data_IF_451279440824
#
_entry.id   IF_451279440824
#
_cell.length_a   1.000
_cell.length_b   1.000
_cell.length_c   1.000
_cell.angle_alpha   90.00
_cell.angle_beta   90.00
_cell.angle_gamma   90.00
#
_symmetry.space_group_name_H-M   'P 1'
#
loop_
_entity.id
_entity.type
_entity.pdbx_description
1 polymer ?
#
# COMPACT_ATOMS: atom_id res chain seq x y z
N UNK A 1 27.40 -6.23 -14.14
CA UNK A 1 26.70 -5.25 -15.08
C UNK A 1 24.95 -4.90 -15.16
N UNK A 2 25.22 -3.63 -14.50
CA UNK A 2 23.74 -3.55 -14.31
C UNK A 2 24.18 -1.62 -15.04
N UNK A 3 24.08 -1.76 -16.79
CA UNK A 3 24.01 -0.73 -17.06
C UNK A 3 22.32 -0.44 -17.79
N UNK A 4 22.03 1.18 -17.45
CA UNK A 4 21.15 1.25 -18.90
C UNK A 4 19.93 0.89 -18.02
N UNK A 5 19.08 1.68 -17.07
CA UNK A 5 17.76 2.28 -16.98
C UNK A 5 17.85 3.47 -16.74
N UNK A 6 19.02 4.38 -16.85
CA UNK A 6 19.24 5.84 -16.31
C UNK A 6 19.12 6.68 -18.02
N UNK A 7 18.49 5.92 -19.58
CA UNK A 7 18.56 6.70 -20.69
C UNK A 7 16.84 6.73 -20.53
N UNK A 8 16.14 7.38 -19.89
CA UNK A 8 15.29 8.66 -20.37
C UNK A 8 14.23 7.58 -20.88
N UNK A 9 13.22 7.26 -20.07
CA UNK A 9 12.00 6.53 -20.56
C UNK A 9 11.40 8.33 -20.98
N UNK A 10 11.41 8.40 -22.29
CA UNK A 10 10.06 9.67 -22.81
C UNK A 10 9.05 9.21 -22.52
N UNK A 11 8.72 10.07 -22.22
CA UNK A 11 7.02 10.55 -21.25
C UNK A 11 6.48 11.41 -21.73
N UNK A 12 5.51 11.92 -21.65
CA UNK A 12 4.71 12.99 -22.02
C UNK A 12 5.58 14.33 -21.20
N UNK A 13 5.48 15.35 -22.10
CA UNK A 13 6.53 16.53 -21.81
C UNK A 13 5.87 17.03 -20.58
N UNK A 14 4.94 17.04 -20.28
CA UNK A 14 3.94 18.05 -19.29
C UNK A 14 4.27 17.06 -17.86
N UNK A 15 5.00 15.70 -18.30
CA UNK A 15 5.11 14.86 -16.60
C UNK A 15 5.94 15.75 -15.62
N UNK A 16 5.39 16.05 -14.16
CA UNK A 16 6.28 16.34 -13.35
C UNK A 16 7.97 15.14 -12.79
N UNK A 17 8.65 15.93 -12.30
CA UNK A 17 9.69 15.45 -11.85
C UNK A 17 9.44 14.25 -11.14
N UNK A 18 8.35 13.91 -10.37
CA UNK A 18 7.49 12.96 -9.38
C UNK A 18 7.41 11.72 -10.18
N UNK A 19 6.64 12.54 -11.13
CA UNK A 19 6.14 10.98 -12.41
C UNK A 19 7.40 10.32 -13.02
N UNK A 20 8.32 11.30 -13.53
CA UNK A 20 9.45 11.43 -14.21
C UNK A 20 10.14 9.94 -13.44
N UNK A 21 10.64 10.50 -12.17
CA UNK A 21 12.26 10.13 -11.11
C UNK A 21 11.28 9.08 -10.80
N UNK A 22 10.08 8.80 -10.53
CA UNK A 22 9.23 7.35 -8.83
C UNK A 22 8.60 6.58 -9.15
N UNK A 23 7.28 7.64 -10.34
CA UNK A 23 6.18 6.57 -10.86
C UNK A 23 6.78 5.75 -12.05
N UNK A 24 6.99 6.44 -13.29
CA UNK A 24 6.99 5.95 -14.43
C UNK A 24 8.15 4.63 -14.23
N UNK A 25 9.59 4.95 -13.51
CA UNK A 25 10.76 3.84 -13.57
C UNK A 25 10.25 2.68 -13.01
N UNK A 26 9.19 2.61 -12.48
CA UNK A 26 8.51 1.48 -11.47
C UNK A 26 7.62 0.85 -12.58
N UNK A 27 7.06 1.36 -13.12
CA UNK A 27 6.03 0.63 -13.76
C UNK A 27 6.30 -0.37 -14.87
N UNK A 28 5.76 -1.31 -14.98
CA UNK A 28 6.30 -2.43 -16.05
C UNK A 28 6.14 -2.32 -16.95
N UNK A 29 7.29 -2.09 -17.79
CA UNK A 29 7.29 -1.72 -19.18
C UNK A 29 6.43 -2.95 -20.55
N UNK A 30 5.17 -2.97 -20.26
CA UNK A 30 3.90 -4.08 -21.12
C UNK A 30 2.37 -2.40 -21.80
N UNK A 31 1.94 -3.17 -22.35
CA UNK A 31 1.21 -2.14 -23.15
C UNK A 31 0.24 -1.22 -22.20
N UNK A 32 -0.01 -2.04 -21.61
CA UNK A 32 -0.79 -0.33 -20.46
C UNK A 32 -0.04 0.51 -20.16
N UNK A 33 1.63 0.31 -19.79
CA UNK A 33 2.34 1.30 -19.55
C UNK A 33 2.49 2.58 -20.73
N UNK A 34 2.56 1.00 -22.26
CA UNK A 34 2.98 2.33 -22.87
C UNK A 34 1.45 3.51 -23.62
N UNK A 35 0.52 2.44 -23.06
CA UNK A 35 -1.23 3.44 -23.24
C UNK A 35 -1.55 4.91 -22.67
N UNK A 36 -0.30 4.68 -21.29
CA UNK A 36 -0.43 6.13 -20.60
C UNK A 36 0.46 6.99 -20.56
N UNK A 37 1.29 6.48 -21.32
CA UNK A 37 2.80 7.63 -21.50
C UNK A 37 2.67 8.70 -21.95
N UNK A 38 2.13 8.66 -23.14
CA UNK A 38 1.87 9.80 -23.88
C UNK A 38 0.22 10.15 -24.09
N UNK A 39 -0.64 9.64 -22.93
CA UNK A 39 -1.76 10.32 -22.74
C UNK A 39 -1.94 11.84 -22.10
N UNK A 40 -2.59 13.29 -22.67
CA UNK A 40 -1.90 14.19 -21.76
C UNK A 40 -3.21 13.91 -20.78
N UNK A 41 -4.16 13.86 -20.65
CA UNK A 41 -4.75 13.74 -19.50
C UNK A 41 -4.48 12.82 -18.22
N UNK A 42 -4.15 11.48 -18.79
CA UNK A 42 -3.85 10.61 -17.94
C UNK A 42 -2.34 11.06 -16.64
N UNK A 43 -1.30 11.83 -18.22
CA UNK A 43 -0.48 12.48 -17.28
C UNK A 43 -0.82 13.70 -16.39
N UNK A 44 -1.38 14.58 -16.89
CA UNK A 44 -1.87 15.44 -16.02
C UNK A 44 -2.60 14.68 -14.65
N UNK A 45 -3.59 13.88 -14.67
CA UNK A 45 -4.01 13.25 -13.80
C UNK A 45 -2.94 12.77 -12.75
N UNK A 46 -2.07 12.24 -13.17
CA UNK A 46 -0.63 11.79 -12.55
C UNK A 46 -0.27 13.06 -11.73
N UNK A 47 0.28 14.01 -12.39
CA UNK A 47 0.72 14.76 -12.07
C UNK A 47 -0.16 15.49 -10.11
N UNK A 48 -1.21 15.51 -10.41
CA UNK A 48 -2.04 15.43 -9.29
C UNK A 48 -2.45 14.77 -8.25
N UNK A 49 -2.08 13.61 -9.11
CA UNK A 49 -1.88 12.58 -8.11
C UNK A 49 -0.84 12.40 -7.06
N UNK A 50 0.29 12.78 -7.67
CA UNK A 50 1.64 12.77 -7.08
C UNK A 50 1.71 14.10 -6.20
N UNK A 51 1.53 15.34 -6.22
CA UNK A 51 1.67 15.89 -5.61
C UNK A 51 0.56 16.25 -4.39
N UNK A 52 -0.50 15.28 -4.37
CA UNK A 52 -1.36 15.28 -3.60
C UNK A 52 -0.53 13.43 -2.80
N UNK A 53 -0.27 12.89 -3.00
CA UNK A 53 0.50 11.94 -2.21
C UNK A 53 2.10 12.09 -2.29
N UNK A 54 2.55 12.70 -1.69
CA UNK A 54 3.85 12.69 -1.80
C UNK A 54 5.17 11.46 -0.75
N UNK A 55 3.95 10.87 -0.08
CA UNK A 55 4.82 10.01 0.03
C UNK A 55 5.50 8.82 -0.10
N UNK A 56 6.47 7.99 -0.13
CA UNK A 56 7.25 7.29 -0.99
C UNK A 56 6.25 5.67 -0.86
N UNK A 57 5.40 5.65 -0.16
CA UNK A 57 4.59 4.18 -0.25
C UNK A 57 3.23 4.43 -0.36
N UNK A 58 2.94 6.03 -1.03
CA UNK A 58 1.59 5.87 -1.33
C UNK A 58 2.30 6.16 -2.89
N UNK A 59 3.12 5.62 -3.59
CA UNK A 59 3.51 6.02 -5.10
C UNK A 59 2.86 4.49 -5.44
N UNK A 60 3.08 3.10 -4.71
CA UNK A 60 2.68 2.04 -5.43
C UNK A 60 1.00 2.65 -5.62
N UNK A 61 0.23 2.99 -4.64
CA UNK A 61 -1.26 3.27 -5.27
C UNK A 61 -1.59 4.31 -5.96
N UNK A 62 -1.04 5.34 -6.90
CA UNK A 62 -0.69 6.31 -7.84
C UNK A 62 -0.75 5.58 -9.13
N UNK A 63 0.48 4.48 -9.21
CA UNK A 63 0.79 3.65 -9.95
C UNK A 63 -0.30 2.94 -10.37
N UNK A 64 -1.19 1.98 -10.00
CA UNK A 64 -2.02 1.11 -9.84
C UNK A 64 -3.05 1.89 -10.29
N UNK A 65 -3.71 2.82 -10.04
CA UNK A 65 -4.34 4.07 -10.26
C UNK A 65 -4.37 4.33 -12.10
N UNK A 66 -3.21 4.49 -12.30
CA UNK A 66 -2.74 4.80 -13.64
C UNK A 66 -2.68 3.72 -14.57
N UNK A 67 -2.09 2.75 -14.13
CA UNK A 67 -2.46 1.26 -14.60
C UNK A 67 -3.65 0.63 -14.69
N UNK A 68 -4.57 1.04 -13.83
CA UNK A 68 -6.20 0.73 -13.65
C UNK A 68 -6.68 1.43 -15.03
N UNK A 69 -6.54 2.67 -14.90
CA UNK A 69 -6.73 3.97 -16.21
C UNK A 69 -6.49 3.29 -17.55
N UNK A 70 -5.24 2.75 -17.67
CA UNK A 70 -4.59 2.49 -19.08
C UNK A 70 -4.91 1.11 -19.10
N UNK A 71 -5.80 0.13 -18.47
CA UNK A 71 -6.58 -0.98 -18.75
C UNK A 71 -7.64 -0.68 -19.87
N UNK A 72 -8.02 0.36 -18.65
CA UNK A 72 -9.73 0.60 -19.04
C UNK A 72 -9.98 1.45 -20.36
N UNK A 73 -8.52 2.37 -20.89
CA UNK A 73 -8.60 2.87 -21.89
C UNK A 73 -8.09 2.15 -23.32
N UNK A 74 -7.49 1.03 -23.03
CA UNK A 74 -7.22 0.17 -23.84
C UNK A 74 -8.43 -0.99 -24.08
N UNK A 75 -9.64 -0.88 -23.32
CA UNK A 75 -10.40 -1.82 -23.32
C UNK A 75 -11.54 -0.58 -24.17
N UNK A 76 -11.50 0.47 -24.02
CA UNK A 76 -12.59 1.26 -24.80
C UNK A 76 -11.72 1.51 -25.81
N UNK A 77 -10.41 1.49 -26.43
CA UNK A 77 -10.16 1.51 -27.81
C UNK A 77 -10.34 0.84 -28.79
N UNK A 78 -10.49 -1.09 -27.93
CA UNK A 78 -11.14 -1.77 -28.34
C UNK A 78 -12.61 -2.07 -29.11
N UNK A 79 -13.17 -1.37 -28.05
CA UNK A 79 -14.48 -0.93 -28.30
C UNK A 79 -15.07 0.08 -29.31
N UNK A 80 -14.13 1.25 -29.38
CA UNK A 80 -14.25 2.29 -30.40
C UNK A 80 -13.22 3.12 -30.87
N UNK A 81 -12.48 2.48 -31.84
CA UNK A 81 -11.26 2.51 -32.21
C UNK A 81 -10.69 3.53 -33.06
N UNK A 82 -11.55 4.60 -33.04
CA UNK A 82 -11.84 6.17 -33.17
C UNK A 82 -11.08 6.96 -32.29
N UNK A 83 -11.02 6.38 -31.06
CA UNK A 83 -10.87 7.19 -30.02
C UNK A 83 -9.55 6.76 -29.65
N UNK A 84 -8.29 8.11 -29.77
CA UNK A 84 -7.14 7.76 -28.85
C UNK A 84 -6.67 7.87 -27.28
N UNK A 85 -7.21 9.28 -27.68
CA UNK A 85 -7.19 10.31 -26.38
C UNK A 85 -7.66 9.62 -25.40
N UNK A 86 -7.59 9.58 -23.85
CA UNK A 86 -8.49 9.67 -22.89
C UNK A 86 -9.54 10.37 -22.86
N UNK A 87 -9.02 11.82 -23.28
CA UNK A 87 -10.08 12.93 -22.80
C UNK A 87 -11.39 12.86 -23.83
N UNK A 88 -11.08 12.12 -24.96
CA UNK A 88 -12.31 11.94 -25.90
C UNK A 88 -13.13 11.32 -25.21
N UNK A 89 -13.24 10.40 -24.51
CA UNK A 89 -14.28 9.16 -23.95
C UNK A 89 -15.40 10.08 -23.36
N UNK A 90 -15.22 11.59 -22.86
CA UNK A 90 -16.15 12.31 -22.46
C UNK A 90 -16.77 13.08 -23.11
N UNK A 91 -17.74 12.53 -24.33
CA UNK A 91 -18.73 13.29 -25.16
C UNK A 91 -19.80 12.09 -24.71
N UNK A 92 -21.26 12.52 -24.55
CA UNK A 92 -22.11 12.47 -24.04
C UNK A 92 -22.56 11.07 -24.77
N UNK A 93 -22.29 10.87 -25.98
CA UNK A 93 -22.67 9.94 -27.10
C UNK A 93 -21.76 8.82 -26.84
N UNK A 94 -20.75 8.62 -25.84
CA UNK A 94 -19.63 7.64 -25.46
C UNK A 94 -20.02 7.25 -24.10
N UNK A 95 -20.85 7.74 -23.68
CA UNK A 95 -21.49 7.20 -22.49
C UNK A 95 -21.80 5.93 -22.00
N UNK A 96 -22.36 4.86 -22.71
CA UNK A 96 -22.73 3.35 -22.60
C UNK A 96 -21.40 2.62 -23.30
N UNK A 97 -20.49 3.02 -24.03
CA UNK A 97 -19.48 2.69 -24.47
C UNK A 97 -18.37 2.51 -23.78
N UNK A 98 -18.50 3.68 -22.26
CA UNK A 98 -17.76 3.73 -21.26
C UNK A 98 -17.82 2.65 -20.12
N UNK A 99 -19.17 2.75 -20.38
CA UNK A 99 -19.77 1.92 -19.04
C UNK A 99 -19.43 0.14 -19.54
N UNK A 100 -19.28 -0.23 -20.95
CA UNK A 100 -19.46 -1.34 -21.68
C UNK A 100 -17.42 -1.86 -21.48
N UNK A 101 -16.69 -1.07 -21.27
CA UNK A 101 -15.33 -0.65 -21.14
C UNK A 101 -15.23 -1.35 -20.05
N UNK A 102 -15.83 -0.28 -18.95
CA UNK A 102 -15.68 -0.48 -17.65
C UNK A 102 -15.89 -2.51 -16.68
N UNK A 103 -17.48 -2.47 -17.79
CA UNK A 103 -17.75 -3.67 -17.16
C UNK A 103 -16.81 -5.14 -17.72
N UNK A 104 -16.09 -4.68 -18.93
CA UNK A 104 -14.74 -5.60 -19.45
C UNK A 104 -14.17 -5.81 -18.67
N UNK A 105 -13.33 -4.33 -18.25
CA UNK A 105 -12.20 -4.48 -17.37
C UNK A 105 -12.60 -5.13 -15.80
N UNK A 106 -13.94 -5.13 -15.05
CA UNK A 106 -14.09 -5.42 -13.72
C UNK A 106 -14.41 -6.91 -13.91
N UNK A 107 -14.84 -7.29 -15.13
CA UNK A 107 -15.20 -9.39 -15.63
C UNK A 107 -16.41 -9.08 -14.92
N UNK A 108 -17.44 -8.15 -15.91
CA UNK A 108 -18.83 -8.38 -15.43
C UNK A 108 -19.13 -9.61 -16.73
N UNK A 109 -19.90 -9.75 -15.55
CA UNK A 109 -20.92 -11.71 -16.45
C UNK A 109 -22.11 -10.78 -16.46
N UNK A 110 -22.44 -11.07 -17.87
CA UNK A 110 -23.83 -11.48 -18.38
C UNK A 110 -23.98 -12.02 -18.22
N UNK A 111 -24.54 -13.61 -17.49
CA UNK A 111 -25.40 -14.20 -17.12
C UNK A 111 -25.76 -14.21 -15.91
N UNK A 112 -24.86 -14.49 -14.53
CA UNK A 112 -25.24 -13.95 -13.40
C UNK A 112 -25.28 -12.27 -13.08
N UNK A 113 -25.00 -11.34 -13.96
CA UNK A 113 -25.06 -9.82 -13.67
C UNK A 113 -24.49 -9.14 -12.32
N UNK A 114 -23.33 -9.74 -12.25
CA UNK A 114 -22.40 -9.26 -11.37
C UNK A 114 -20.97 -9.03 -12.08
N UNK A 115 -19.96 -8.55 -10.87
CA UNK A 115 -18.75 -8.00 -11.12
C UNK A 115 -17.78 -9.43 -10.48
N UNK A 116 -16.82 -9.77 -11.53
CA UNK A 116 -15.64 -10.69 -11.22
C UNK A 116 -14.52 -9.82 -10.09
N UNK A 117 -14.55 -8.78 -10.87
CA UNK A 117 -13.52 -8.25 -9.64
C UNK A 117 -14.77 -6.87 -9.31
N UNK A 118 -15.10 -6.64 -8.20
CA UNK A 118 -16.31 -5.05 -7.72
C UNK A 118 -15.54 -4.27 -7.04
N UNK A 119 -13.84 -4.46 -6.56
CA UNK A 119 -13.62 -3.06 -6.15
C UNK A 119 -13.15 -2.64 -7.06
N UNK A 120 -12.26 -3.35 -8.32
CA UNK A 120 -12.10 -2.73 -9.59
C UNK A 120 -13.02 -1.37 -10.15
N UNK A 121 -14.28 -2.18 -10.56
CA UNK A 121 -15.68 -1.51 -11.01
C UNK A 121 -15.73 -0.28 -9.92
N UNK A 122 -15.78 -0.30 -8.70
CA UNK A 122 -15.82 0.95 -7.78
C UNK A 122 -14.88 1.99 -8.33
N UNK A 123 -13.88 1.47 -8.47
CA UNK A 123 -12.56 2.27 -8.56
C UNK A 123 -12.59 2.62 -9.82
N UNK A 124 -12.49 2.21 -10.90
CA UNK A 124 -12.94 2.94 -11.96
C UNK A 124 -13.93 3.79 -12.23
N UNK A 125 -15.09 3.31 -11.83
CA UNK A 125 -15.94 4.37 -11.28
C UNK A 125 -15.63 6.11 -10.96
N UNK A 126 -15.07 5.31 -9.51
CA UNK A 126 -14.64 6.84 -9.06
C UNK A 126 -13.03 7.69 -9.60
N UNK A 127 -12.25 7.14 -10.22
CA UNK A 127 -11.10 7.08 -11.40
C UNK A 127 -11.43 7.97 -12.28
N UNK A 128 -12.67 7.71 -13.45
CA UNK A 128 -12.81 8.40 -14.74
C UNK A 128 -13.62 9.44 -14.01
N UNK A 129 -14.22 9.80 -13.28
CA UNK A 129 -15.12 11.24 -12.59
C UNK A 129 -13.86 11.97 -12.13
N UNK A 130 -12.82 11.26 -11.61
CA UNK A 130 -11.61 12.37 -11.30
C UNK A 130 -11.04 12.73 -12.09
N UNK A 131 -10.82 11.82 -13.18
CA UNK A 131 -10.34 12.41 -14.89
C UNK A 131 -10.91 13.57 -15.35
N UNK A 132 -12.18 13.47 -15.53
CA UNK A 132 -13.13 14.18 -15.84
C UNK A 132 -13.64 15.69 -15.17
N UNK A 133 -13.06 15.62 -13.83
CA UNK A 133 -12.96 16.82 -13.03
C UNK A 133 -11.72 17.38 -13.36
N UNK A 134 -10.57 16.65 -13.52
CA UNK A 134 -9.33 17.18 -13.95
C UNK A 134 -9.52 17.76 -15.33
N UNK A 135 -10.09 17.21 -16.79
CA UNK A 135 -10.14 17.54 -17.35
C UNK A 135 -10.74 18.79 -18.20
N UNK A 136 -12.51 18.90 -16.73
CA UNK A 136 -12.89 20.12 -16.97
C UNK A 136 -12.33 21.39 -16.39
N UNK A 137 -10.96 20.74 -15.49
CA UNK A 137 -10.25 22.28 -15.05
C UNK A 137 -9.21 22.77 -15.99
N UNK A 138 -8.70 21.73 -16.81
CA UNK A 138 -8.53 22.29 -18.40
C UNK A 138 -8.90 22.85 -19.12
N UNK A 139 -9.94 22.78 -19.47
CA UNK A 139 -11.26 23.53 -20.41
C UNK A 139 -10.74 24.92 -19.79
N UNK A 140 -11.57 24.88 -18.19
CA UNK A 140 -11.84 26.23 -18.35
C UNK A 140 -11.07 27.26 -18.01
N UNK A 141 -9.64 26.82 -17.90
CA UNK A 141 -8.21 27.42 -18.31
C UNK A 141 -7.48 27.91 -19.78
N UNK A 142 -8.38 27.19 -20.08
CA UNK A 142 -8.11 27.22 -21.54
C UNK A 142 -9.25 28.06 -22.47
N UNK A 143 -10.27 28.13 -22.10
CA UNK A 143 -11.57 28.95 -22.33
C UNK A 143 -12.07 28.02 -23.47
N UNK A 144 -12.40 26.74 -22.92
CA UNK A 144 -12.80 25.35 -24.15
C UNK A 144 -14.38 25.76 -24.23
N UNK A 145 -14.90 26.32 -24.02
CA UNK A 145 -16.16 25.98 -24.08
C UNK A 145 -17.29 25.14 -24.22
N UNK A 146 -17.05 24.56 -25.49
CA UNK A 146 -17.96 23.53 -27.02
C UNK A 146 -17.45 21.96 -25.82
N UNK A 147 -16.28 21.78 -25.52
CA UNK A 147 -15.63 20.15 -25.40
C UNK A 147 -16.21 20.58 -23.78
N UNK A 148 -16.17 21.50 -23.50
CA UNK A 148 -16.46 21.56 -21.43
C UNK A 148 -17.96 21.25 -21.64
N UNK A 149 -19.06 21.64 -22.30
CA UNK A 149 -20.28 21.26 -22.17
C UNK A 149 -20.57 20.11 -22.29
N UNK A 150 -19.85 19.11 -23.23
CA UNK A 150 -20.12 17.61 -23.57
C UNK A 150 -19.38 16.81 -22.48
N UNK A 151 -18.36 17.41 -21.76
CA UNK A 151 -17.70 16.43 -20.66
C UNK A 151 -18.46 16.59 -19.58
N UNK A 152 -19.14 18.27 -19.14
CA UNK A 152 -20.03 18.24 -18.26
C UNK A 152 -21.38 17.73 -18.04
N UNK A 153 -22.01 17.31 -19.57
CA UNK A 153 -23.28 16.68 -19.76
C UNK A 153 -22.53 15.09 -19.70
N UNK A 154 -21.23 14.48 -19.84
CA UNK A 154 -21.04 13.56 -19.85
C UNK A 154 -21.09 13.06 -18.22
N UNK A 155 -20.51 13.93 -17.50
CA UNK A 155 -20.12 13.60 -16.04
C UNK A 155 -21.78 13.88 -15.49
N UNK A 156 -22.89 14.71 -15.59
CA UNK A 156 -24.19 14.21 -15.56
C UNK A 156 -25.00 13.02 -15.41
N UNK A 157 -24.63 12.29 -16.60
CA UNK A 157 -24.79 11.05 -16.40
C UNK A 157 -23.91 9.99 -16.04
N UNK A 158 -23.23 10.57 -15.98
CA UNK A 158 -22.12 9.67 -15.27
C UNK A 158 -22.77 9.52 -13.86
N UNK A 159 -23.11 10.60 -13.44
CA UNK A 159 -23.23 10.60 -11.39
C UNK A 159 -24.66 10.21 -11.66
N UNK A 160 -25.56 10.70 -12.38
CA UNK A 160 -26.89 9.84 -12.16
C UNK A 160 -27.10 8.00 -12.50
N UNK A 161 -26.43 7.37 -13.43
CA UNK A 161 -26.77 6.45 -13.75
C UNK A 161 -25.65 4.93 -13.34
N UNK A 162 -24.38 5.88 -12.92
CA UNK A 162 -23.57 4.70 -12.33
C UNK A 162 -23.85 4.18 -11.16
N UNK A 163 -24.56 5.20 -10.44
CA UNK A 163 -24.23 4.01 -8.72
C UNK A 163 -25.23 3.04 -8.92
N UNK A 164 -26.69 3.32 -9.85
CA UNK A 164 -27.45 2.21 -10.16
C UNK A 164 -26.96 0.77 -10.96
N UNK A 165 -26.36 1.39 -11.86
CA UNK A 165 -25.52 0.31 -12.89
C UNK A 165 -24.64 -0.51 -12.53
N UNK A 166 -23.63 0.04 -11.55
CA UNK A 166 -22.25 0.01 -11.20
C UNK A 166 -22.37 -0.24 -9.68
N UNK A 167 -22.00 0.72 -9.24
CA UNK A 167 -21.27 0.98 -7.58
C UNK A 167 -22.83 -0.22 -6.76
N UNK A 168 -23.77 0.15 -6.92
CA UNK A 168 -24.67 -0.73 -6.30
C UNK A 168 -24.64 -2.19 -6.04
N UNK A 169 -24.46 -2.41 -7.34
CA UNK A 169 -24.24 -3.93 -7.78
C UNK A 169 -22.65 -4.62 -7.22
N UNK A 170 -21.80 -3.54 -7.24
CA UNK A 170 -20.38 -3.89 -7.21
C UNK A 170 -20.28 -3.84 -5.15
N UNK A 171 -21.15 -3.12 -4.56
CA UNK A 171 -21.55 -3.48 -3.04
C UNK A 171 -21.87 -4.99 -2.61
N UNK A 172 -23.17 -5.10 -3.33
CA UNK A 172 -24.00 -6.10 -2.86
C UNK A 172 -22.76 -7.28 -3.23
N UNK A 173 -22.36 -7.76 -4.61
CA UNK A 173 -21.27 -8.10 -5.13
C UNK A 173 -20.51 -8.38 -3.77
N UNK A 174 -19.63 -7.48 -3.67
CA UNK A 174 -18.74 -7.52 -2.87
C UNK A 174 -19.11 -8.25 -1.54
N UNK A 175 -20.07 -7.73 -0.91
CA UNK A 175 -21.15 -8.50 0.49
C UNK A 175 -21.13 -9.70 0.25
N UNK A 176 -21.70 -10.25 -1.06
CA UNK A 176 -22.14 -12.01 -1.32
C UNK A 176 -20.63 -12.60 -1.13
N UNK A 177 -19.32 -12.32 -1.71
CA UNK A 177 -18.09 -12.92 -1.76
C UNK A 177 -17.54 -12.58 -0.23
N UNK A 178 -17.94 -11.65 0.29
CA UNK A 178 -17.59 -12.12 1.96
C UNK A 178 -18.29 -13.15 2.37
N UNK A 179 -19.06 -12.96 2.63
CA UNK A 179 -20.36 -13.90 2.85
C UNK A 179 -20.24 -15.52 2.96
N UNK A 180 -19.70 -15.59 1.46
CA UNK A 180 -19.66 -16.98 1.20
C UNK A 180 -18.16 -17.64 1.26
N UNK A 181 -17.04 -16.26 1.23
CA UNK A 181 -15.95 -16.68 1.95
C UNK A 181 -15.38 -17.80 3.00
N UNK A 182 -15.43 -18.64 3.11
CA UNK A 182 -14.90 -19.55 4.32
C UNK A 182 -13.39 -18.86 4.69
N UNK A 183 -13.44 -17.84 5.54
CA UNK A 183 -12.31 -17.77 6.39
C UNK A 183 -11.56 -19.23 7.57
N UNK A 184 -10.69 -19.11 6.89
CA UNK A 184 -9.91 -20.39 8.43
C UNK A 184 -8.88 -19.84 9.10
N UNK A 185 -9.21 -19.15 10.18
CA UNK A 185 -8.94 -18.92 11.67
C UNK A 185 -7.42 -19.84 12.05
N UNK A 186 -6.43 -19.07 11.98
CA UNK A 186 -5.16 -20.33 12.42
C UNK A 186 -5.72 -20.79 14.02
N UNK A 187 -5.14 -22.04 14.18
CA UNK A 187 -5.29 -22.78 15.55
C UNK A 187 -4.12 -22.16 16.33
N UNK A 188 -4.79 -22.14 17.59
CA UNK A 188 -3.46 -21.41 18.67
C UNK A 188 -2.09 -22.15 18.92
N UNK A 189 -2.03 -23.82 18.10
CA UNK A 189 -0.80 -24.33 18.25
C UNK A 189 0.27 -23.79 17.30
N UNK A 190 -0.66 -23.59 15.66
CA UNK A 190 0.17 -22.51 15.19
C UNK A 190 0.44 -21.40 15.16
N UNK A 191 -0.07 -20.63 15.93
CA UNK A 191 -0.04 -18.85 16.26
C UNK A 191 1.49 -19.12 17.27
N UNK A 192 1.21 -20.31 18.35
CA UNK A 192 2.27 -20.52 19.21
C UNK A 192 3.79 -21.12 18.47
N UNK A 193 3.39 -21.56 17.25
CA UNK A 193 4.40 -22.35 16.71
C UNK A 193 4.97 -20.79 16.12
N UNK A 194 4.38 -20.50 15.57
CA UNK A 194 5.24 -19.09 15.06
C UNK A 194 5.82 -17.92 16.02
N UNK A 195 5.07 -17.85 17.08
CA UNK A 195 5.51 -17.00 18.18
C UNK A 195 7.05 -17.31 18.89
N UNK A 196 6.93 -18.66 19.04
CA UNK A 196 8.24 -19.65 19.27
C UNK A 196 9.39 -19.68 18.32
N UNK A 197 8.81 -19.96 17.62
CA UNK A 197 9.95 -19.77 15.57
C UNK A 197 10.70 -18.53 16.24
N UNK A 198 9.82 -17.19 16.01
CA UNK A 198 10.44 -16.22 16.17
C UNK A 198 11.32 -15.34 17.27
N UNK A 199 10.87 -15.73 18.36
CA UNK A 199 11.26 -16.19 19.66
C UNK A 199 12.93 -16.15 19.59
N UNK A 200 12.69 -17.75 19.28
CA UNK A 200 14.28 -18.27 19.24
C UNK A 200 15.16 -17.62 17.53
N UNK A 201 14.50 -17.26 16.69
CA UNK A 201 15.17 -16.86 15.61
C UNK A 201 16.09 -15.06 16.18
N UNK A 202 14.91 -14.38 16.94
CA UNK A 202 15.59 -13.19 17.58
C UNK A 202 16.73 -13.59 18.72
N UNK A 203 16.58 -14.03 19.56
CA UNK A 203 17.48 -14.37 20.68
C UNK A 203 18.85 -15.21 20.26
N UNK A 204 18.56 -16.10 19.03
CA UNK A 204 19.65 -16.21 18.04
C UNK A 204 20.47 -15.74 17.36
N UNK A 205 19.62 -14.33 16.84
CA UNK A 205 20.69 -13.71 16.16
C UNK A 205 21.05 -12.26 17.05
N UNK A 206 20.44 -12.07 18.20
CA UNK A 206 20.93 -11.63 19.30
C UNK A 206 22.19 -11.76 20.08
N UNK A 207 22.54 -12.97 19.96
CA UNK A 207 23.67 -13.62 20.94
C UNK A 207 24.98 -13.94 19.73
N UNK A 208 24.46 -13.77 18.38
CA UNK A 208 25.31 -13.67 17.49
C UNK A 208 26.45 -11.94 17.41
N UNK A 209 25.26 -11.40 17.52
CA UNK A 209 26.00 -9.81 16.97
C UNK A 209 25.99 -9.29 18.35
N UNK A 210 25.96 -9.67 19.62
CA UNK A 210 25.96 -9.00 20.57
C UNK A 210 28.06 -9.64 20.76
N UNK A 211 28.31 -10.54 20.24
CA UNK A 211 30.01 -11.00 19.71
C UNK A 211 30.32 -10.83 18.97
N UNK A 212 29.62 -10.35 17.13
CA UNK A 212 30.62 -10.28 16.14
C UNK A 212 29.34 -9.64 15.22
N UNK A 213 29.32 -8.61 14.79
CA UNK A 213 28.61 -8.43 13.37
C UNK A 213 28.70 -9.52 12.48
N UNK A 214 27.27 -9.82 12.35
CA UNK A 214 27.44 -10.55 10.78
C UNK A 214 26.07 -9.84 9.91
N UNK A 215 26.11 -10.07 8.91
CA UNK A 215 25.05 -9.13 8.10
C UNK A 215 23.89 -9.90 7.51
N UNK A 216 24.08 -10.97 7.75
CA UNK A 216 23.04 -12.46 7.63
C UNK A 216 22.42 -11.73 8.88
N UNK A 217 22.74 -12.40 10.30
CA UNK A 217 21.95 -12.31 11.57
C UNK A 217 21.37 -11.54 11.70
N UNK A 218 22.03 -9.67 11.44
CA UNK A 218 21.67 -8.58 11.65
C UNK A 218 19.91 -8.72 10.75
N UNK A 219 20.26 -8.80 8.78
CA UNK A 219 19.21 -9.32 8.36
C UNK A 219 17.83 -9.51 9.26
N UNK A 220 18.45 -11.07 9.67
CA UNK A 220 17.35 -12.35 10.32
C UNK A 220 16.79 -11.61 11.63
N UNK A 221 17.60 -10.95 12.24
CA UNK A 221 17.00 -9.88 13.32
C UNK A 221 16.29 -9.25 12.77
N UNK A 222 16.60 -8.51 11.64
CA UNK A 222 15.26 -7.71 11.20
C UNK A 222 13.88 -7.94 10.90
N UNK A 223 14.39 -8.73 10.29
CA UNK A 223 12.96 -9.80 9.51
C UNK A 223 12.18 -10.39 10.27
N UNK A 224 12.97 -11.10 11.76
CA UNK A 224 11.90 -11.63 12.52
C UNK A 224 11.55 -10.63 13.86
N UNK A 225 12.20 -9.93 14.17
CA UNK A 225 11.87 -8.53 14.81
C UNK A 225 10.17 -7.87 14.41
N UNK A 226 10.11 -7.67 13.11
CA UNK A 226 8.99 -6.82 12.21
C UNK A 226 8.34 -7.20 12.45
N UNK A 227 8.40 -9.00 12.43
CA UNK A 227 6.91 -9.82 12.27
C UNK A 227 6.92 -10.50 13.58
N UNK A 228 7.69 -10.62 14.98
CA UNK A 228 7.48 -10.66 16.50
C UNK A 228 6.42 -9.46 16.34
N UNK A 229 6.56 -7.85 16.08
CA UNK A 229 6.09 -6.87 16.68
C UNK A 229 4.79 -6.66 15.89
N UNK A 230 4.32 -7.71 14.84
CA UNK A 230 3.11 -7.61 14.05
C UNK A 230 2.16 -8.35 14.62
N UNK A 231 2.45 -9.58 15.15
CA UNK A 231 2.09 -10.55 15.82
C UNK A 231 1.74 -9.99 17.35
N UNK A 232 2.70 -9.58 18.21
CA UNK A 232 2.33 -9.30 19.12
C UNK A 232 1.22 -7.98 19.64
N UNK A 233 2.03 -7.47 18.72
CA UNK A 233 0.80 -5.96 19.04
C UNK A 233 -0.54 -6.37 17.60
N UNK A 234 -1.06 -7.59 17.00
CA UNK A 234 -2.03 -7.44 16.20
C UNK A 234 -2.14 -6.46 15.47
N UNK A 235 -1.12 -5.82 14.80
CA UNK A 235 -1.24 -4.54 13.81
C UNK A 235 -0.83 -4.97 12.90
N UNK A 236 -1.69 -3.68 11.12
CA UNK A 236 -1.51 -4.33 10.16
C UNK A 236 -0.12 -3.93 9.73
N UNK A 237 0.55 -4.59 8.96
CA UNK A 237 1.72 -4.55 8.60
C UNK A 237 2.51 -3.44 7.98
N UNK A 238 1.23 -2.62 7.12
CA UNK A 238 1.72 -1.33 7.58
C UNK A 238 2.07 -0.40 8.41
N UNK A 239 1.37 -0.08 9.56
CA UNK A 239 1.83 0.44 10.70
C UNK A 239 3.14 0.19 11.46
N UNK A 240 3.66 -1.33 10.65
CA UNK A 240 5.13 -1.46 11.41
C UNK A 240 6.30 -1.60 10.54
N UNK A 241 6.06 -2.31 9.40
CA UNK A 241 7.10 -1.91 8.54
C UNK A 241 7.78 -0.96 8.01
N UNK A 242 6.91 0.40 8.53
CA UNK A 242 7.54 1.71 8.17
C UNK A 242 8.04 2.28 9.71
N UNK A 243 7.99 2.17 11.14
CA UNK A 243 8.52 2.52 11.79
C UNK A 243 9.99 3.17 11.68
N UNK A 244 10.23 4.71 12.07
CA UNK A 244 11.09 5.58 12.22
C UNK A 244 11.97 5.64 13.55
N UNK A 245 13.46 5.88 13.20
CA UNK A 245 14.45 5.82 14.69
C UNK A 245 13.74 7.04 15.64
N UNK A 246 13.38 7.76 14.35
CA UNK A 246 12.37 9.59 15.26
C UNK A 246 11.01 8.70 16.22
N UNK A 247 10.33 7.62 15.48
CA UNK A 247 9.47 6.85 16.42
C UNK A 247 9.95 6.36 17.55
N UNK A 248 10.85 5.85 17.67
CA UNK A 248 11.88 5.05 18.74
C UNK A 248 12.00 6.30 19.72
N UNK A 249 12.87 6.44 19.39
CA UNK A 249 13.24 7.87 20.00
C UNK A 249 12.24 8.62 21.19
N UNK A 250 11.04 8.69 20.84
CA UNK A 250 10.19 9.23 21.26
C UNK A 250 9.20 8.29 22.01
N UNK A 251 9.81 7.19 22.66
CA UNK A 251 9.19 6.20 23.27
C UNK A 251 9.10 6.57 24.26
N UNK A 252 7.98 6.37 25.35
CA UNK A 252 7.30 6.08 26.62
C UNK A 252 7.12 4.91 27.32
N UNK A 253 7.51 4.97 28.50
CA UNK A 253 7.07 3.76 29.85
C UNK A 253 5.18 3.66 29.21
N UNK A 254 4.90 2.54 30.02
CA UNK A 254 3.21 2.53 29.75
C UNK A 254 2.93 3.46 30.89
N UNK A 255 3.80 3.40 32.33
CA UNK A 255 3.07 3.95 33.10
C UNK A 255 3.45 5.70 33.12
N UNK A 256 3.87 6.40 32.30
CA UNK A 256 4.57 8.04 32.24
C UNK A 256 3.01 8.43 31.53
N UNK A 257 1.59 7.66 31.09
CA UNK A 257 0.86 8.39 30.79
C UNK A 257 -0.69 7.84 31.17
N UNK A 258 -0.18 6.60 32.73
CA UNK A 258 -1.44 6.21 33.31
C UNK A 258 -2.20 7.56 34.13
N UNK A 259 -3.30 7.40 34.28
CA UNK A 259 -3.92 8.37 35.04
C UNK A 259 -3.55 8.10 36.96
N UNK A 260 -3.71 8.91 37.70
CA UNK A 260 -3.34 8.08 38.98
C UNK A 260 -4.52 7.05 39.53
N UNK A 261 -5.57 6.99 39.20
CA UNK A 261 -6.79 6.72 39.32
C UNK A 261 -6.76 5.10 38.55
N UNK A 262 -5.97 5.03 36.92
CA UNK A 262 -5.54 3.66 36.69
C UNK A 262 -4.44 3.12 37.20
N UNK A 263 -3.73 3.55 38.27
CA UNK A 263 -2.28 3.55 38.71
C UNK A 263 -2.62 2.40 39.96
N UNK A 264 -3.86 3.34 40.57
CA UNK A 264 -3.98 3.09 41.94
C UNK A 264 -4.62 1.23 41.58
N UNK A 265 -5.80 1.69 40.77
CA UNK A 265 -6.51 0.30 40.62
C UNK A 265 -5.75 -0.81 39.99
N UNK A 266 -4.44 -0.71 40.05
CA UNK A 266 -3.74 -2.06 39.67
C UNK A 266 -2.56 -2.42 40.38
N UNK A 267 -2.29 -3.96 40.77
CA UNK A 267 -1.71 -4.64 41.27
C UNK A 267 -0.23 -4.06 41.90
N UNK A 268 0.64 -4.25 42.44
CA UNK A 268 2.22 -3.70 42.12
C UNK A 268 2.39 -5.03 41.48
N UNK A 269 2.53 -5.98 41.51
CA UNK A 269 2.90 -6.80 40.68
C UNK A 269 2.46 -6.43 38.89
N UNK A 270 1.61 -6.19 38.83
CA UNK A 270 1.18 -5.99 37.51
C UNK A 270 1.87 -4.48 36.90
N UNK A 271 2.15 -3.84 37.71
CA UNK A 271 2.69 -2.27 37.56
C UNK A 271 4.35 -2.43 37.43
N UNK A 272 4.94 -3.51 37.58
CA UNK A 272 5.71 -3.35 37.84
C UNK A 272 6.61 -5.11 36.59
N UNK A 273 5.32 -5.41 36.09
CA UNK A 273 5.40 -6.12 34.90
C UNK A 273 4.90 -4.92 33.67
N UNK A 274 4.02 -4.13 34.01
CA UNK A 274 3.67 -3.20 33.17
C UNK A 274 4.86 -2.19 32.85
N UNK A 275 6.09 -1.79 33.85
CA UNK A 275 7.33 -1.04 33.60
C UNK A 275 8.11 -2.08 32.61
N UNK A 276 7.87 -3.19 32.77
CA UNK A 276 9.08 -3.31 31.64
C UNK A 276 8.75 -3.48 30.09
N UNK A 277 7.16 -2.68 29.82
CA UNK A 277 7.28 -2.91 28.30
C UNK A 277 7.24 -1.23 28.01
N UNK A 278 7.94 -0.55 26.51
CA UNK A 278 7.87 0.42 26.26
C UNK A 278 6.59 0.47 25.22
N UNK A 279 6.08 1.99 24.72
CA UNK A 279 5.32 2.50 24.00
C UNK A 279 5.82 3.52 23.01
N UNK A 280 5.36 3.06 21.75
CA UNK A 280 5.86 3.69 20.79
C UNK A 280 4.73 3.99 19.72
N UNK A 281 4.58 5.34 19.04
CA UNK A 281 3.76 6.01 18.60
C UNK A 281 4.17 6.48 17.10
N UNK A 282 2.68 6.12 16.15
CA UNK A 282 3.39 6.17 14.77
C UNK A 282 1.77 6.60 14.19
N UNK A 283 1.91 7.23 12.77
CA UNK A 283 1.13 7.23 12.00
C UNK A 283 0.56 6.22 11.22
N UNK A 284 -0.92 6.02 11.91
CA UNK A 284 -1.73 4.86 10.81
C UNK A 284 -2.55 5.73 10.06
N UNK A 285 -3.42 4.79 9.38
CA UNK A 285 -4.34 4.99 8.24
C UNK A 285 -5.08 6.66 8.63
N UNK A 286 -4.99 7.53 7.42
CA UNK A 286 -6.13 8.86 7.68
C UNK A 286 -5.68 9.04 8.78
N UNK A 287 -4.21 9.62 9.35
CA UNK A 287 -3.67 10.05 10.19
C UNK A 287 -3.84 9.87 11.55
N UNK A 288 -4.52 8.97 11.77
CA UNK A 288 -4.70 8.28 13.11
C UNK A 288 -3.74 8.24 14.11
N UNK A 289 -3.41 8.34 15.26
CA UNK A 289 -2.28 7.90 16.26
C UNK A 289 -2.42 6.43 16.23
N UNK A 290 -1.42 5.64 16.16
CA UNK A 290 -1.42 4.16 15.84
C UNK A 290 -0.22 3.70 17.19
N UNK A 291 -0.39 3.05 18.54
CA UNK A 291 0.20 2.67 19.43
C UNK A 291 1.02 1.72 19.57
N UNK A 292 1.49 0.95 19.56
CA UNK A 292 2.91 0.07 19.26
C UNK A 292 3.40 -0.56 21.01
N UNK A 293 3.34 -1.52 21.21
CA UNK A 293 3.62 -2.05 22.72
C UNK A 293 5.54 -2.76 22.25
N UNK A 294 6.91 -2.28 22.66
CA UNK A 294 7.38 -3.15 23.10
C UNK A 294 8.08 -3.66 24.33
N UNK A 295 8.18 -4.90 23.93
CA UNK A 295 8.39 -6.29 24.86
C UNK A 295 10.26 -6.30 24.98
N UNK A 296 10.93 -6.42 26.15
CA UNK A 296 12.26 -6.16 26.62
C UNK A 296 13.16 -6.68 25.45
N UNK A 297 12.32 -8.15 24.77
CA UNK A 297 13.01 -9.21 23.98
C UNK A 297 13.00 -7.97 22.72
N UNK A 298 12.05 -7.41 22.37
CA UNK A 298 11.55 -6.35 20.70
C UNK A 298 12.74 -5.00 21.10
N UNK A 299 12.88 -4.79 22.37
CA UNK A 299 13.74 -3.19 22.45
C UNK A 299 15.05 -3.44 22.38
N UNK A 300 15.26 -4.73 23.16
CA UNK A 300 17.07 -5.03 22.68
C UNK A 300 17.32 -5.75 21.69
N UNK A 301 16.53 -5.93 20.75
CA UNK A 301 16.26 -6.53 19.23
C UNK A 301 16.61 -5.03 18.58
N UNK A 302 15.72 -4.26 18.76
CA UNK A 302 15.59 -2.67 17.97
C UNK A 302 16.74 -2.43 18.04
N UNK A 303 17.38 -1.72 19.77
CA UNK A 303 18.55 -1.28 19.74
C UNK A 303 19.79 -2.16 19.16
N UNK A 304 19.79 -2.86 18.83
CA UNK A 304 20.74 -3.81 18.03
C UNK A 304 20.94 -3.55 16.97
N UNK A 305 19.36 -3.36 16.25
CA UNK A 305 19.28 -3.06 14.69
C UNK A 305 19.88 -1.77 14.32
N UNK A 306 19.70 -1.41 15.09
CA UNK A 306 19.96 0.27 15.33
C UNK A 306 21.49 0.66 15.69
N UNK A 307 22.13 0.19 15.99
CA UNK A 307 23.49 0.01 16.03
C UNK A 307 24.47 -0.25 15.05
N UNK A 308 23.84 -1.49 14.90
CA UNK A 308 25.00 -2.22 13.59
C UNK A 308 24.10 -1.67 12.44
N UNK A 309 23.30 -0.52 11.74
CA UNK A 309 22.84 0.11 10.90
C UNK A 309 23.81 0.40 9.94
N UNK A 310 24.99 1.57 10.39
CA UNK A 310 25.87 1.83 9.42
C UNK A 310 26.72 0.94 9.02
N UNK A 311 27.44 -0.28 9.96
CA UNK A 311 28.23 -1.24 9.81
C UNK A 311 27.47 -2.43 8.35
N UNK A 312 26.30 -2.65 8.38
CA UNK A 312 25.02 -2.59 7.83
C UNK A 312 25.17 -2.44 6.15
N UNK A 313 25.65 -1.06 6.16
CA UNK A 313 25.84 -0.24 4.62
C UNK A 313 24.39 0.75 4.60
N UNK A 314 23.71 0.99 5.22
CA UNK A 314 22.30 1.65 5.49
C UNK A 314 22.47 2.94 5.62
N UNK A 315 22.55 4.02 4.57
CA UNK A 315 22.47 5.35 4.32
C UNK A 315 21.93 5.89 5.54
N UNK A 316 22.69 7.21 6.04
CA UNK A 316 22.15 7.77 7.34
C UNK A 316 20.99 8.27 7.02
N UNK A 317 20.34 8.47 5.13
CA UNK A 317 19.21 9.11 5.27
C UNK A 317 17.84 8.58 5.65
N UNK A 318 18.41 7.05 5.74
CA UNK A 318 17.24 5.98 5.63
C UNK A 318 17.00 6.17 7.22
N UNK A 319 15.98 6.30 7.50
CA UNK A 319 15.23 6.51 8.95
C UNK A 319 14.07 5.48 9.36
N UNK A 320 14.35 4.34 8.73
CA UNK A 320 13.50 3.28 8.77
C UNK A 320 14.22 2.31 10.19
N UNK A 321 13.60 1.53 10.99
CA UNK A 321 14.20 0.74 11.78
C UNK A 321 14.59 -0.41 11.09
N UNK A 322 13.36 -0.62 9.75
CA UNK A 322 13.14 -2.02 9.40
C UNK A 322 13.80 -1.54 7.82
N UNK A 323 15.01 -1.53 7.88
CA UNK A 323 15.62 -0.92 6.51
C UNK A 323 16.13 -2.13 5.76
N UNK A 324 15.71 -1.73 4.18
CA UNK A 324 16.32 -3.09 3.18
C UNK A 324 18.09 -2.59 2.80
N UNK A 325 18.44 -3.63 2.93
CA UNK A 325 19.72 -3.60 2.53
C UNK A 325 19.83 -3.39 1.04
N UNK A 326 20.86 -2.43 0.59
CA UNK A 326 21.28 -2.95 -0.95
C UNK A 326 19.56 -1.77 -2.02
N UNK A 327 18.99 -1.00 -0.79
CA UNK A 327 17.62 -0.79 -1.76
C UNK A 327 18.18 1.23 -2.57
N UNK A 328 17.49 0.61 -3.58
CA UNK A 328 17.85 2.15 -4.72
C UNK A 328 16.78 3.51 -4.22
N UNK A 329 17.00 4.21 -4.50
CA UNK A 329 15.84 5.33 -4.59
C UNK A 329 14.17 5.28 -5.15
N UNK A 330 15.00 4.45 -6.06
CA UNK A 330 13.16 3.59 -6.67
C UNK A 330 12.81 2.18 -6.02
N UNK A 331 13.57 2.13 -5.06
CA UNK A 331 12.69 0.85 -4.12
C UNK A 331 12.29 1.29 -2.58
N UNK A 332 11.32 -0.07 -2.25
CA UNK A 332 11.24 0.57 -1.03
C UNK A 332 12.44 0.40 0.21
N UNK A 333 12.60 1.50 0.99
CA UNK A 333 13.76 1.51 1.52
C UNK A 333 13.71 0.77 2.95
N UNK A 334 12.59 -0.04 3.26
CA UNK A 334 11.95 -0.96 4.09
C UNK A 334 11.64 -2.21 4.12
N UNK A 335 12.09 -3.40 4.86
CA UNK A 335 11.44 -4.38 4.76
C UNK A 335 9.92 -4.48 4.49
N UNK A 336 8.92 -5.79 3.39
CA UNK A 336 8.23 -5.53 3.55
C UNK A 336 7.13 -6.89 4.70
N UNK A 337 6.56 -6.79 5.29
CA UNK A 337 5.70 -7.46 6.26
C UNK A 337 4.89 -8.65 5.52
N UNK A 338 4.31 -8.24 4.95
CA UNK A 338 3.17 -9.39 4.51
C UNK A 338 4.21 -10.43 3.69
N UNK A 339 5.28 -10.18 2.69
CA UNK A 339 5.81 -11.19 1.87
C UNK A 339 6.72 -12.41 3.15
N UNK A 340 7.35 -11.67 4.23
CA UNK A 340 8.17 -12.30 5.42
C UNK A 340 7.17 -13.10 6.09
N UNK A 341 5.88 -12.59 6.77
CA UNK A 341 4.93 -13.28 7.20
C UNK A 341 4.99 -14.79 6.87
N UNK A 342 4.37 -14.09 5.57
CA UNK A 342 3.72 -15.80 4.42
C UNK A 342 4.91 -16.60 4.40
N UNK A 343 6.84 -16.10 4.51
CA UNK A 343 7.81 -16.79 4.63
C UNK A 343 7.66 -17.74 5.74
N UNK A 344 7.78 -17.03 6.69
CA UNK A 344 7.84 -17.57 8.28
C UNK A 344 6.46 -18.34 8.65
N UNK A 345 5.48 -18.04 8.04
CA UNK A 345 4.17 -19.27 8.47
C UNK A 345 5.18 -20.50 7.69
N UNK A 346 5.49 -20.55 6.50
CA UNK A 346 5.64 -21.76 6.10
C UNK A 346 6.91 -22.53 6.78
N UNK A 347 8.09 -21.64 7.28
CA UNK A 347 9.00 -22.28 8.11
C UNK A 347 9.08 -22.87 9.67
N UNK A 348 7.26 -22.40 10.13
CA UNK A 348 7.50 -22.64 11.68
C UNK A 348 7.01 -23.47 12.24
N UNK A 349 6.68 -24.67 10.96
CA UNK A 349 6.21 -26.03 10.96
C UNK A 349 4.60 -25.59 11.18
N UNK A 350 3.98 -25.18 11.01
CA UNK A 350 2.58 -24.52 11.71
C UNK A 350 1.53 -25.37 10.17
N UNK A 351 0.36 -26.77 10.78
CA UNK A 351 -0.32 -27.17 10.11
C UNK A 351 -0.96 -26.68 8.86
N UNK A 352 -1.66 -25.56 9.28
CA UNK A 352 -2.30 -24.56 8.23
C UNK A 352 -1.57 -23.17 8.25
N UNK A 353 -0.31 -22.94 7.48
CA UNK A 353 0.86 -21.69 7.44
C UNK A 353 -0.49 -20.59 6.56
N UNK A 354 -1.33 -21.42 5.31
CA UNK A 354 -2.11 -20.52 4.86
C UNK A 354 -2.97 -19.48 6.03
N UNK A 355 -3.36 -19.89 7.23
CA UNK A 355 -4.27 -19.42 7.74
C UNK A 355 -3.79 -18.34 8.95
N UNK A 356 -1.97 -18.29 8.67
CA UNK A 356 -1.05 -17.24 9.26
C UNK A 356 -0.72 -16.46 8.46
N UNK A 357 -2.11 -15.45 8.25
CA UNK A 357 -1.48 -14.33 7.45
C UNK A 357 -2.04 -12.79 8.21
N UNK A 358 -1.68 -11.57 7.45
CA UNK A 358 -1.60 -10.45 8.11
C UNK A 358 -3.17 -10.20 6.98
N UNK A 359 -4.19 -8.86 7.86
CA UNK A 359 -5.40 -8.21 7.20
C UNK A 359 -4.46 -7.41 5.90
N UNK A 360 -5.29 -7.89 4.74
CA UNK A 360 -4.95 -7.25 3.58
C UNK A 360 -5.52 -6.39 3.31
#
# INVERSE_FOLDING_TARGET
MISSRRLTQYIHEEANEMLKTRIFPVLRNDKITNTIRYDDLLIKFGNKLSEKYSLSHQHDMVRSHLRLLGRFKLAFINLCPKVELFKEIYKPQLYNDCVKALREVSGWDNNMMWFKSPAVAQSLTSLIKKCGYKQRTEYIKTQEDGPKKDLEDFLLLWEEETPTLINKKALEDQSNYKRSKKTILPPKEDINKLYNFLKSKISTAIKVLEKEFVLESWKELMKATLIYLQIFNRRRAGDLERITEDNYDNQENITDNMDSEQVENMSKESLEFAKQYRRITTRGKLNRTVTVLLSPLSELAIDLIIKHKKAAGIPESNKYIFCRTGSSKLSKQYIRACPLLRQFSMECGAAFPESLRGTT
#
